data_IF_013065431828
#
_entry.id   IF_013065431828
#
_cell.length_a   1.000
_cell.length_b   1.000
_cell.length_c   1.000
_cell.angle_alpha   90.00
_cell.angle_beta   90.00
_cell.angle_gamma   90.00
#
_symmetry.space_group_name_H-M   'P 1'
#
loop_
_entity.id
_entity.type
_entity.pdbx_description
1 polymer ?
#
# COMPACT_ATOMS: atom_id res chain seq x y z
N UNK A 1 -11.17 -20.78 -0.97
CA UNK A 1 -12.11 -19.52 -1.54
C UNK A 1 -11.25 -18.14 -2.03
N UNK A 2 -10.31 -17.78 -1.03
CA UNK A 2 -9.18 -17.09 -1.48
C UNK A 2 -8.21 -17.21 -2.84
N UNK A 3 -8.21 -18.16 -3.07
CA UNK A 3 -7.10 -18.83 -4.03
C UNK A 3 -7.92 -18.62 -5.46
N UNK A 4 -9.17 -19.33 -4.96
CA UNK A 4 -10.19 -19.34 -6.19
C UNK A 4 -10.30 -17.42 -7.02
N UNK A 5 -10.85 -16.76 -5.67
CA UNK A 5 -10.39 -15.41 -6.28
C UNK A 5 -8.96 -14.61 -7.09
N UNK A 6 -7.99 -15.48 -6.12
CA UNK A 6 -6.59 -14.88 -6.87
C UNK A 6 -6.81 -15.82 -8.42
N UNK A 7 -7.23 -16.74 -8.41
CA UNK A 7 -7.36 -17.39 -9.53
C UNK A 7 -8.36 -16.54 -10.94
N UNK A 8 -9.21 -15.50 -10.40
CA UNK A 8 -10.18 -14.47 -11.45
C UNK A 8 -11.06 -15.75 -11.39
N UNK A 9 -11.46 -16.70 -10.56
CA UNK A 9 -12.07 -17.67 -10.53
C UNK A 9 -14.06 -16.90 -10.27
N UNK A 10 -13.57 -15.90 -9.44
CA UNK A 10 -14.77 -15.45 -8.60
C UNK A 10 -14.71 -13.54 -9.01
N UNK A 11 -15.91 -12.98 -9.71
CA UNK A 11 -15.36 -11.68 -9.87
C UNK A 11 -15.50 -10.87 -8.68
N UNK A 12 -14.74 -9.78 -8.22
CA UNK A 12 -14.47 -8.87 -7.60
C UNK A 12 -15.43 -8.49 -6.81
N UNK A 13 -16.68 -8.04 -7.60
CA UNK A 13 -18.21 -7.66 -7.09
C UNK A 13 -18.62 -8.76 -5.88
N UNK A 14 -18.63 -10.23 -6.37
CA UNK A 14 -18.79 -11.16 -5.90
C UNK A 14 -18.19 -11.62 -4.28
N UNK A 15 -17.01 -11.47 -4.67
CA UNK A 15 -15.66 -11.48 -3.49
C UNK A 15 -16.06 -10.67 -2.50
N UNK A 16 -16.19 -9.31 -2.87
CA UNK A 16 -16.36 -8.26 -1.84
C UNK A 16 -17.67 -8.73 -1.20
N UNK A 17 -18.95 -8.96 -2.09
CA UNK A 17 -20.04 -9.28 -1.27
C UNK A 17 -19.87 -10.36 -0.25
N UNK A 18 -19.38 -11.47 -0.62
CA UNK A 18 -19.30 -12.56 0.43
C UNK A 18 -18.18 -12.31 1.99
N UNK A 19 -17.02 -11.01 1.32
CA UNK A 19 -16.16 -10.78 2.53
C UNK A 19 -17.39 -9.97 3.52
N UNK A 20 -17.80 -9.16 2.91
CA UNK A 20 -19.37 -8.51 3.56
C UNK A 20 -19.71 -8.87 4.84
N UNK A 21 -20.38 -9.84 4.03
CA UNK A 21 -21.40 -11.04 4.70
C UNK A 21 -20.70 -11.55 5.50
N UNK A 22 -19.52 -12.12 5.77
CA UNK A 22 -19.04 -12.31 6.35
C UNK A 22 -18.67 -11.58 7.43
N UNK A 23 -18.07 -10.71 7.62
CA UNK A 23 -17.76 -9.57 8.42
C UNK A 23 -19.13 -9.68 9.59
N UNK A 24 -20.27 -8.98 8.45
CA UNK A 24 -20.99 -9.06 9.37
C UNK A 24 -22.12 -10.44 10.45
N UNK A 25 -21.66 -11.29 9.73
CA UNK A 25 -21.99 -12.63 10.75
C UNK A 25 -20.93 -13.40 11.72
N UNK A 26 -19.55 -12.97 11.76
CA UNK A 26 -18.77 -13.44 11.99
C UNK A 26 -18.43 -13.03 13.42
N UNK A 27 -18.28 -14.17 14.19
CA UNK A 27 -18.44 -13.64 15.96
C UNK A 27 -16.83 -13.94 16.52
N UNK A 28 -16.25 -14.59 15.73
CA UNK A 28 -14.37 -14.67 15.83
C UNK A 28 -13.98 -13.72 15.84
N UNK A 29 -13.17 -12.57 16.39
CA UNK A 29 -12.15 -11.86 16.38
C UNK A 29 -11.69 -12.14 15.24
N UNK A 30 -10.66 -13.08 15.15
CA UNK A 30 -9.60 -13.32 14.28
C UNK A 30 -9.86 -13.50 12.86
N UNK A 31 -10.76 -14.09 12.69
CA UNK A 31 -11.46 -14.69 11.33
C UNK A 31 -12.66 -13.44 11.08
N UNK A 32 -13.07 -12.31 11.52
CA UNK A 32 -13.67 -11.32 11.38
C UNK A 32 -12.75 -10.18 10.71
N UNK A 33 -11.64 -10.38 11.58
CA UNK A 33 -10.07 -9.21 11.13
C UNK A 33 -9.70 -9.62 9.70
N UNK A 34 -9.51 -11.25 9.44
CA UNK A 34 -8.81 -11.46 8.36
C UNK A 34 -9.58 -11.29 7.26
N UNK A 35 -10.98 -11.39 7.25
CA UNK A 35 -12.09 -10.88 6.21
C UNK A 35 -11.59 -9.66 5.31
N UNK A 36 -11.21 -8.59 6.53
CA UNK A 36 -11.02 -7.37 6.26
C UNK A 36 -9.44 -7.42 5.50
N UNK A 37 -8.94 -7.91 5.67
CA UNK A 37 -7.69 -8.07 4.82
C UNK A 37 -7.52 -8.33 3.45
N UNK A 38 -8.65 -9.14 3.28
CA UNK A 38 -9.48 -9.61 1.66
C UNK A 38 -9.90 -8.62 1.21
N UNK A 39 -10.56 -7.51 1.77
CA UNK A 39 -11.14 -6.42 0.72
C UNK A 39 -9.68 -5.59 -0.03
N UNK A 40 -8.86 -5.57 0.85
CA UNK A 40 -8.09 -4.23 0.04
C UNK A 40 -7.50 -4.71 -1.50
N UNK A 41 -6.96 -6.06 -1.81
CA UNK A 41 -7.39 -6.12 -3.50
C UNK A 41 -8.50 -5.87 -4.35
N UNK A 42 -9.53 -6.37 -4.23
CA UNK A 42 -10.73 -6.20 -5.00
C UNK A 42 -11.72 -5.16 -5.19
N UNK A 43 -10.70 -3.83 -4.00
CA UNK A 43 -11.72 -2.44 -3.94
C UNK A 43 -10.70 -1.46 -5.08
N UNK A 44 -9.54 -1.89 -5.31
CA UNK A 44 -8.59 -1.59 -6.27
C UNK A 44 -9.45 -1.66 -7.85
N UNK A 45 -10.13 -2.71 -8.15
CA UNK A 45 -10.76 -3.15 -9.45
C UNK A 45 -11.97 -2.75 -9.45
N UNK A 46 -13.00 -2.58 -8.54
CA UNK A 46 -14.24 -2.22 -9.01
C UNK A 46 -14.31 -1.09 -9.28
N UNK A 47 -15.75 -0.56 -9.88
CA UNK A 47 -15.99 0.93 -10.54
C UNK A 47 -16.13 1.21 -9.08
N UNK A 48 -15.97 2.98 -9.27
CA UNK A 48 -16.01 4.14 -8.09
C UNK A 48 -17.17 4.30 -7.61
N UNK A 49 -18.55 4.01 -8.36
CA UNK A 49 -19.39 3.95 -7.70
C UNK A 49 -19.86 2.57 -7.31
N UNK A 50 -19.05 1.33 -7.39
CA UNK A 50 -19.60 0.52 -6.28
C UNK A 50 -18.72 0.82 -5.05
N UNK A 51 -17.60 1.15 -5.26
CA UNK A 51 -16.35 1.29 -4.34
C UNK A 51 -17.37 2.94 -3.18
N UNK A 52 -18.03 3.53 -4.06
CA UNK A 52 -18.48 4.46 -2.49
C UNK A 52 -19.49 3.61 -1.88
N UNK A 53 -20.48 2.45 -2.23
CA UNK A 53 -21.18 2.00 -1.71
C UNK A 53 -20.74 1.10 -0.51
N UNK A 54 -19.27 0.82 -1.28
CA UNK A 54 -18.54 -0.46 0.01
C UNK A 54 -18.04 0.30 1.02
N UNK A 55 -17.51 1.23 0.36
CA UNK A 55 -16.43 2.42 1.35
C UNK A 55 -17.40 3.11 2.38
N UNK A 56 -18.52 3.69 2.01
CA UNK A 56 -19.27 3.44 3.11
C UNK A 56 -20.12 2.78 3.73
N UNK A 57 -20.36 1.26 3.40
CA UNK A 57 -20.82 0.35 4.32
C UNK A 57 -19.62 0.01 5.45
N UNK A 58 -18.23 0.28 4.95
CA UNK A 58 -17.21 0.01 5.73
C UNK A 58 -16.88 0.07 6.93
N UNK A 59 -17.19 1.94 6.16
CA UNK A 59 -17.04 2.77 7.50
C UNK A 59 -18.28 2.86 8.55
N UNK A 60 -19.39 2.53 8.32
CA UNK A 60 -20.44 2.32 9.58
C UNK A 60 -20.05 1.26 10.08
N UNK A 61 -19.50 0.07 9.76
CA UNK A 61 -18.82 -0.99 10.37
C UNK A 61 -17.79 -0.91 11.38
N UNK A 62 -17.17 -0.19 11.01
CA UNK A 62 -15.72 0.76 11.64
C UNK A 62 -16.13 1.46 12.69
N UNK A 63 -17.28 1.56 13.38
CA UNK A 63 -17.91 2.23 14.51
C UNK A 63 -19.41 1.01 15.43
N UNK A 64 -19.79 0.60 14.62
CA UNK A 64 -20.80 -0.11 15.18
C UNK A 64 -20.50 -1.51 15.02
N UNK A 65 -19.71 -2.08 14.33
CA UNK A 65 -19.29 -3.61 14.72
C UNK A 65 -18.89 -4.05 16.15
N UNK A 66 -19.39 -5.56 16.16
CA UNK A 66 -19.57 -5.52 17.96
C UNK A 66 -18.36 -6.18 18.02
N UNK A 67 -16.79 -6.34 17.70
CA UNK A 67 -15.83 -7.03 17.81
C UNK A 67 -14.82 -5.60 17.53
N UNK A 68 -14.42 -5.25 18.83
CA UNK A 68 -13.72 -3.90 18.56
C UNK A 68 -12.44 -4.27 17.53
N UNK A 69 -11.66 -5.12 17.62
CA UNK A 69 -10.49 -5.74 16.75
C UNK A 69 -10.64 -5.69 15.38
N UNK A 70 -12.15 -5.96 14.88
CA UNK A 70 -12.72 -5.52 13.47
C UNK A 70 -13.02 -4.34 13.39
N UNK A 71 -13.43 -3.44 14.45
CA UNK A 71 -13.73 -1.79 14.01
C UNK A 71 -12.44 -0.98 13.50
N UNK A 72 -11.30 -1.46 14.57
CA UNK A 72 -10.15 -0.71 14.15
C UNK A 72 -9.30 -1.38 12.60
N UNK A 73 -9.55 -2.81 12.62
CA UNK A 73 -8.93 -3.24 11.05
C UNK A 73 -9.61 -2.80 10.19
N UNK A 74 -11.02 -2.50 9.97
CA UNK A 74 -11.67 -1.70 9.09
C UNK A 74 -11.39 -0.49 8.92
N UNK A 75 -10.99 0.29 9.89
CA UNK A 75 -10.81 1.57 9.77
C UNK A 75 -9.72 2.31 9.33
N UNK A 76 -8.73 1.02 9.73
CA UNK A 76 -6.83 1.01 8.93
C UNK A 76 -7.27 0.54 7.62
N UNK A 77 -8.15 -0.09 6.93
CA UNK A 77 -8.12 -0.53 5.81
C UNK A 77 -8.84 0.52 5.17
N UNK A 78 -10.00 1.52 5.43
CA UNK A 78 -10.15 2.69 4.96
C UNK A 78 -9.01 4.05 4.77
N UNK A 79 -8.58 4.05 5.98
CA UNK A 79 -6.95 4.82 6.20
C UNK A 79 -5.91 4.53 4.88
N UNK A 80 -6.08 3.53 4.44
CA UNK A 80 -4.79 2.79 3.70
C UNK A 80 -5.48 3.17 2.29
N UNK A 81 -7.25 2.65 2.23
CA UNK A 81 -7.46 2.62 0.58
C UNK A 81 -8.19 3.36 0.25
N UNK A 82 -9.52 4.63 1.04
CA UNK A 82 -10.13 5.49 1.00
C UNK A 82 -9.82 5.92 -0.60
N UNK A 83 -10.78 5.93 -1.47
CA UNK A 83 -10.80 7.29 -2.50
C UNK A 83 -12.31 7.87 -2.82
N UNK A 84 -13.10 7.77 -1.94
CA UNK A 84 -14.29 8.54 -2.06
C UNK A 84 -14.31 9.84 -1.58
N UNK A 85 -14.48 11.22 -2.26
CA UNK A 85 -14.13 12.05 -1.65
C UNK A 85 -14.76 12.58 -0.45
N UNK A 86 -16.56 11.79 -0.21
CA UNK A 86 -16.91 11.99 1.19
C UNK A 86 -15.94 11.32 2.28
N UNK A 87 -15.44 10.62 1.89
CA UNK A 87 -14.97 9.14 3.02
C UNK A 87 -13.87 10.02 3.67
N UNK A 88 -12.73 10.76 2.72
CA UNK A 88 -11.89 11.27 2.85
C UNK A 88 -12.09 12.40 3.38
N UNK A 89 -13.27 13.35 3.52
CA UNK A 89 -13.57 14.21 4.31
C UNK A 89 -13.82 13.97 5.85
N UNK A 90 -14.72 12.89 5.59
CA UNK A 90 -14.89 12.19 7.08
C UNK A 90 -13.47 11.67 7.61
N UNK A 91 -12.59 10.96 7.08
CA UNK A 91 -11.38 11.02 7.38
C UNK A 91 -10.05 12.24 7.90
N UNK A 92 -10.36 13.18 7.43
CA UNK A 92 -9.90 14.66 7.08
C UNK A 92 -10.34 15.48 8.71
N UNK A 93 -11.83 15.08 8.82
CA UNK A 93 -12.00 15.24 10.05
C UNK A 93 -11.81 14.24 11.35
N UNK A 94 -11.92 13.10 11.39
CA UNK A 94 -11.59 11.98 12.39
C UNK A 94 -9.83 12.74 12.61
N UNK A 95 -9.29 13.25 11.73
CA UNK A 95 -7.40 13.45 11.85
C UNK A 95 -7.29 15.09 12.64
N UNK A 96 -8.24 15.59 12.13
CA UNK A 96 -8.12 17.05 12.39
C UNK A 96 -8.23 16.95 14.03
N UNK A 97 -9.63 15.85 14.60
CA UNK A 97 -10.21 16.14 16.30
C UNK A 97 -9.30 15.23 16.77
N UNK A 98 -8.89 14.73 16.15
CA UNK A 98 -7.95 13.59 16.82
C UNK A 98 -9.12 12.66 17.91
N UNK A 99 -10.48 12.76 17.32
CA UNK A 99 -11.57 12.27 18.03
C UNK A 99 -12.21 10.60 17.89
N UNK A 100 -11.24 9.82 17.22
CA UNK A 100 -11.39 8.40 17.49
C UNK A 100 -10.21 7.79 18.68
N UNK A 101 -10.65 7.72 20.04
CA UNK A 101 -10.48 6.32 20.64
C UNK A 101 -9.67 5.00 20.47
N UNK A 102 -9.71 4.98 19.03
CA UNK A 102 -9.18 3.32 18.22
C UNK A 102 -8.01 3.77 18.01
N UNK A 103 -8.17 5.13 17.84
CA UNK A 103 -6.71 5.32 16.72
C UNK A 103 -5.25 5.50 17.54
N UNK A 104 -4.34 4.85 17.70
CA UNK A 104 -3.15 5.14 18.12
C UNK A 104 -2.26 6.40 17.40
N UNK A 105 -1.38 6.82 17.94
CA UNK A 105 -0.30 7.61 17.09
C UNK A 105 -0.14 7.34 15.67
N UNK A 106 0.60 5.95 15.89
CA UNK A 106 0.95 5.41 14.53
C UNK A 106 0.20 5.84 13.46
N UNK A 107 -1.42 5.20 14.05
CA UNK A 107 -2.47 5.22 13.05
C UNK A 107 -3.22 6.72 12.21
N UNK A 108 -2.78 7.34 13.24
CA UNK A 108 -2.92 9.19 13.23
C UNK A 108 -1.67 9.71 12.17
N UNK A 109 -0.76 8.94 12.19
CA UNK A 109 0.82 9.38 11.42
C UNK A 109 0.27 8.81 10.21
N UNK A 110 -0.22 8.00 10.29
CA UNK A 110 -0.12 6.85 8.77
C UNK A 110 -1.49 7.56 7.99
N UNK A 111 -2.93 8.20 8.86
CA UNK A 111 -3.56 8.94 8.25
C UNK A 111 -3.51 10.11 7.47
N UNK A 112 -2.05 11.22 8.30
CA UNK A 112 -1.64 11.94 7.69
C UNK A 112 -1.19 11.83 6.55
N UNK A 113 -0.27 10.94 5.92
CA UNK A 113 0.48 10.70 4.80
C UNK A 113 -0.63 10.19 3.99
N UNK A 114 -1.74 9.71 4.12
CA UNK A 114 -2.43 8.77 3.30
C UNK A 114 -3.67 10.24 3.03
N UNK A 115 -3.99 11.31 3.57
CA UNK A 115 -4.74 12.32 3.71
C UNK A 115 -3.84 13.39 3.19
N UNK A 116 -2.19 13.64 2.94
CA UNK A 116 -1.29 14.13 2.09
C UNK A 116 -1.39 13.93 0.97
N UNK A 117 -1.24 12.64 0.62
CA UNK A 117 -1.01 12.24 -0.64
C UNK A 117 -2.76 12.49 -1.51
N UNK A 118 -3.70 12.41 -1.01
CA UNK A 118 -4.91 12.58 -1.64
C UNK A 118 -5.26 13.70 -1.96
N UNK A 119 -5.05 14.59 -0.93
CA UNK A 119 -5.67 16.00 -0.64
C UNK A 119 -4.57 16.82 -0.65
N UNK A 120 -3.78 16.84 -1.77
CA UNK A 120 -2.60 17.32 -2.39
C UNK A 120 -2.25 19.08 -1.97
N UNK A 121 -3.62 19.79 -2.33
CA UNK A 121 -3.66 21.16 -1.78
C UNK A 121 -3.00 21.66 -0.36
N UNK A 122 -3.93 20.45 0.67
CA UNK A 122 -3.36 20.55 2.16
C UNK A 122 -2.48 19.44 2.77
N UNK A 123 -1.85 19.09 1.99
CA UNK A 123 -0.82 17.86 2.31
C UNK A 123 0.16 18.63 2.78
N UNK A 124 0.66 19.48 2.68
CA UNK A 124 1.70 20.38 3.47
C UNK A 124 1.24 20.75 4.75
N UNK A 125 -0.08 21.34 5.09
CA UNK A 125 -0.61 21.77 6.51
C UNK A 125 -0.92 20.53 7.00
N UNK A 126 -1.13 19.11 6.42
CA UNK A 126 -1.31 18.30 7.46
C UNK A 126 -0.18 17.62 8.14
N UNK A 127 1.41 17.38 7.06
CA UNK A 127 2.27 17.08 7.60
C UNK A 127 2.72 18.08 8.47
N UNK A 128 3.10 19.17 8.75
CA UNK A 128 2.94 20.29 9.34
C UNK A 128 2.64 20.04 10.73
N UNK A 129 1.35 20.19 10.99
CA UNK A 129 0.49 19.79 12.34
C UNK A 129 0.34 18.56 12.63
N UNK A 130 0.55 17.36 11.79
CA UNK A 130 1.12 15.82 12.34
C UNK A 130 2.52 16.20 13.43
N UNK A 131 3.11 16.47 12.97
CA UNK A 131 4.77 16.29 12.76
C UNK A 131 4.36 16.76 14.68
N UNK A 132 3.98 18.14 14.69
CA UNK A 132 3.68 18.73 15.81
C UNK A 132 3.45 18.33 16.84
N UNK A 133 2.35 16.74 16.68
CA UNK A 133 1.78 16.17 17.52
C UNK A 133 2.73 14.74 17.70
N UNK A 134 3.98 14.73 17.16
CA UNK A 134 4.46 13.48 17.55
C UNK A 134 5.73 14.13 18.74
N UNK A 135 5.91 13.59 19.88
CA UNK A 135 6.39 14.23 20.88
C UNK A 135 7.91 12.97 21.10
N UNK A 136 7.53 11.49 20.60
CA UNK A 136 8.87 10.58 20.51
C UNK A 136 9.57 11.27 19.65
N UNK A 137 11.18 10.89 19.92
CA UNK A 137 12.01 12.15 18.74
C UNK A 137 12.61 11.03 17.50
N UNK A 138 12.44 9.36 18.07
CA UNK A 138 12.61 8.66 17.31
C UNK A 138 11.29 8.19 16.24
N UNK A 139 10.29 8.30 16.41
CA UNK A 139 9.30 8.46 15.43
C UNK A 139 8.65 9.67 14.82
N UNK A 140 9.90 10.93 15.34
CA UNK A 140 9.90 12.45 14.72
C UNK A 140 10.52 12.18 13.37
N UNK A 141 11.79 11.34 13.97
CA UNK A 141 13.06 11.01 12.57
C UNK A 141 12.19 10.42 11.62
N UNK A 142 11.57 9.43 12.20
CA UNK A 142 10.73 8.17 11.25
C UNK A 142 10.08 8.92 10.24
N UNK A 143 8.98 9.87 10.73
CA UNK A 143 7.91 11.12 10.38
C UNK A 143 8.52 11.56 9.08
N UNK A 144 10.16 12.56 9.78
CA UNK A 144 10.96 13.26 9.07
C UNK A 144 11.03 12.29 7.41
N UNK A 145 11.04 11.46 7.83
CA UNK A 145 12.10 10.64 6.61
C UNK A 145 11.35 10.13 5.63
N UNK A 146 9.91 9.50 6.55
CA UNK A 146 9.01 8.72 5.27
C UNK A 146 7.99 10.27 4.60
N UNK A 147 8.08 11.21 5.06
CA UNK A 147 7.04 12.87 4.98
C UNK A 147 7.59 12.91 3.42
N UNK A 148 9.13 12.96 3.25
CA UNK A 148 9.47 13.40 1.63
C UNK A 148 9.04 12.84 0.59
N UNK A 149 8.07 11.64 0.69
CA UNK A 149 7.42 10.69 0.02
C UNK A 149 5.80 11.67 -0.58
N UNK A 150 5.44 12.37 0.18
CA UNK A 150 3.84 13.04 0.80
C UNK A 150 4.05 14.52 -0.58
N UNK A 151 5.33 14.66 -1.37
CA UNK A 151 5.26 15.94 -2.69
C UNK A 151 4.26 15.37 -3.42
N UNK A 152 4.18 16.46 -3.95
CA UNK A 152 4.04 16.50 -5.63
C UNK A 152 4.76 17.17 -6.43
N UNK A 153 5.95 17.37 -5.92
CA UNK A 153 6.37 17.64 -6.95
C UNK A 153 7.63 16.23 -7.28
N UNK A 154 7.71 16.10 -8.56
CA UNK A 154 7.83 14.68 -9.21
C UNK A 154 9.34 14.74 -9.51
N UNK A 155 10.28 15.82 -9.34
CA UNK A 155 11.58 15.69 -9.25
C UNK A 155 12.18 15.61 -8.11
N UNK A 156 11.55 16.10 -7.22
CA UNK A 156 11.58 16.08 -4.98
C UNK A 156 11.79 14.24 -5.30
N UNK A 157 10.28 13.58 -5.75
CA UNK A 157 10.09 12.35 -6.02
C UNK A 157 10.90 11.53 -6.55
N UNK A 158 11.63 12.23 -7.26
CA UNK A 158 12.66 11.37 -8.41
C UNK A 158 14.12 11.36 -7.65
N UNK A 159 14.22 12.73 -6.91
CA UNK A 159 15.72 12.73 -5.96
C UNK A 159 15.43 11.67 -4.87
N UNK A 160 14.52 11.63 -4.26
CA UNK A 160 14.14 11.10 -2.87
C UNK A 160 14.22 9.23 -3.59
N UNK A 161 13.49 9.05 -4.96
CA UNK A 161 13.90 7.79 -4.99
C UNK A 161 15.35 6.99 -5.39
N UNK A 162 16.12 8.05 -6.14
CA UNK A 162 17.77 7.70 -6.22
C UNK A 162 18.43 8.03 -4.67
N UNK A 163 18.14 8.76 -3.59
CA UNK A 163 18.48 8.71 -2.67
C UNK A 163 18.46 7.13 -2.17
N UNK A 164 17.26 6.51 -1.63
CA UNK A 164 17.44 5.40 -1.60
C UNK A 164 18.25 4.12 -1.92
N UNK A 165 18.45 4.40 -3.46
CA UNK A 165 19.50 3.21 -3.78
C UNK A 165 20.90 3.48 -3.37
N UNK A 166 20.89 4.75 -2.37
CA UNK A 166 21.96 4.35 -1.44
C UNK A 166 21.72 3.77 -0.27
N UNK A 167 23.65 2.80 0.22
CA UNK A 167 23.00 1.90 0.79
C UNK A 167 22.98 2.45 2.57
N UNK A 168 23.59 3.89 2.96
CA UNK A 168 23.82 4.89 3.46
C UNK A 168 22.05 5.00 4.34
N UNK A 169 21.21 5.41 2.74
CA UNK A 169 19.74 5.74 2.87
C UNK A 169 18.86 4.26 3.52
N UNK A 170 19.51 3.13 3.51
CA UNK A 170 18.70 2.64 3.79
C UNK A 170 18.54 2.08 5.10
N UNK A 171 19.60 2.45 5.91
CA UNK A 171 20.53 2.17 7.41
C UNK A 171 19.03 1.84 7.99
N UNK A 172 17.77 2.58 8.05
CA UNK A 172 16.72 2.02 8.77
C UNK A 172 15.62 1.49 7.91
N UNK A 173 16.09 0.24 7.35
CA UNK A 173 14.96 -0.80 6.39
C UNK A 173 13.87 -0.70 6.43
N UNK A 174 12.88 -0.40 7.66
CA UNK A 174 11.49 -0.38 7.65
C UNK A 174 11.12 1.09 7.22
N UNK A 175 12.32 2.03 7.23
CA UNK A 175 11.66 3.80 7.02
C UNK A 175 12.08 3.77 5.50
N UNK A 176 12.60 3.08 5.32
CA UNK A 176 12.84 2.86 3.50
C UNK A 176 12.23 1.93 3.03
N UNK A 177 11.88 1.10 3.35
CA UNK A 177 10.59 0.31 2.37
C UNK A 177 9.47 1.15 2.33
N UNK A 178 8.95 2.05 3.75
CA UNK A 178 7.61 2.39 3.62
C UNK A 178 7.56 3.45 3.13
N UNK A 179 9.07 4.36 2.55
CA UNK A 179 9.35 5.57 1.69
C UNK A 179 8.83 4.99 0.20
N UNK A 180 9.70 3.54 0.18
CA UNK A 180 9.46 3.16 -1.60
C UNK A 180 8.18 3.18 -1.81
N UNK A 181 7.47 2.41 -0.60
CA UNK A 181 6.15 1.86 -0.64
C UNK A 181 4.88 2.95 -1.14
N UNK A 182 5.34 4.58 -0.71
CA UNK A 182 4.79 5.65 -1.00
C UNK A 182 5.06 6.18 -2.20
N UNK A 183 6.66 5.91 -2.70
CA UNK A 183 6.81 6.37 -4.22
C UNK A 183 5.44 5.13 -5.14
N UNK A 184 5.83 3.87 -4.70
CA UNK A 184 5.37 3.54 -5.42
C UNK A 184 3.56 3.32 -5.04
N UNK A 185 2.92 4.31 -3.94
CA UNK A 185 1.32 4.41 -4.18
C UNK A 185 0.64 4.14 -5.21
N UNK A 186 -0.78 3.52 -4.88
CA UNK A 186 -1.41 3.35 -5.81
C UNK A 186 -1.82 4.80 -6.82
N UNK A 187 -2.21 5.98 -6.09
CA UNK A 187 -2.49 7.17 -6.83
C UNK A 187 -1.35 7.62 -7.32
N UNK A 188 0.05 7.10 -7.58
CA UNK A 188 1.00 7.41 -8.56
C UNK A 188 1.80 6.03 -9.18
N UNK A 189 0.23 4.62 -9.14
CA UNK A 189 0.77 4.21 -10.17
C UNK A 189 1.65 4.28 -11.53
N UNK A 190 1.04 5.03 -12.52
CA UNK A 190 1.60 5.16 -13.95
C UNK A 190 3.20 5.92 -14.11
N UNK A 191 3.00 7.11 -13.14
CA UNK A 191 4.62 7.74 -12.79
C UNK A 191 5.40 6.57 -12.10
N UNK A 192 5.29 5.93 -11.08
CA UNK A 192 5.94 5.39 -10.66
C UNK A 192 6.51 3.90 -11.01
N UNK A 193 5.96 3.53 -12.34
CA UNK A 193 6.48 2.37 -13.12
C UNK A 193 8.10 2.44 -13.27
N UNK A 194 8.23 3.69 -13.76
CA UNK A 194 10.12 3.71 -14.11
C UNK A 194 10.83 3.71 -12.53
N UNK A 195 10.38 3.62 -11.18
CA UNK A 195 11.30 2.81 -10.50
C UNK A 195 11.67 1.55 -10.48
N UNK A 196 10.45 0.74 -11.17
CA UNK A 196 10.76 -0.91 -10.96
C UNK A 196 12.09 -1.56 -11.64
N UNK A 197 12.61 -0.98 -12.53
CA UNK A 197 14.20 -1.35 -13.38
C UNK A 197 15.03 -1.05 -12.18
N UNK A 198 15.52 0.22 -11.68
CA UNK A 198 16.44 0.64 -11.37
C UNK A 198 16.04 -0.16 -9.76
N UNK A 199 15.17 -0.32 -9.43
CA UNK A 199 15.23 -1.17 -8.05
C UNK A 199 15.30 -2.47 -7.87
N UNK A 200 15.20 -3.05 -8.79
CA UNK A 200 15.74 -4.48 -9.08
C UNK A 200 16.59 -4.64 -9.38
N UNK A 201 17.48 -3.78 -10.61
CA UNK A 201 18.71 -3.78 -10.18
C UNK A 201 19.58 -3.56 -8.94
N UNK A 202 18.85 -2.58 -8.05
CA UNK A 202 19.24 -2.44 -7.09
C UNK A 202 19.59 -3.84 -5.62
N UNK A 203 18.82 -5.02 -6.28
CA UNK A 203 18.02 -5.68 -4.92
C UNK A 203 19.14 -6.56 -4.80
N UNK A 204 20.40 -6.59 -5.11
CA UNK A 204 21.31 -7.76 -5.05
C UNK A 204 22.49 -6.71 -3.97
N UNK A 205 22.30 -5.54 -4.27
CA UNK A 205 23.08 -4.64 -3.17
C UNK A 205 22.48 -4.99 -1.94
N UNK A 206 20.95 -4.48 -1.72
CA UNK A 206 20.02 -4.60 -0.62
C UNK A 206 19.66 -5.83 -0.17
N UNK A 207 20.17 -6.80 -0.56
CA UNK A 207 20.69 -8.02 0.14
C UNK A 207 22.03 -7.86 0.92
N UNK A 208 22.96 -7.39 0.37
CA UNK A 208 23.99 -7.56 0.89
C UNK A 208 24.19 -6.50 2.05
N UNK A 209 23.94 -5.34 2.34
CA UNK A 209 23.98 -4.96 3.18
C UNK A 209 22.67 -4.93 3.92
N UNK A 210 21.45 -5.40 4.15
CA UNK A 210 20.67 -5.54 4.53
C UNK A 210 20.36 -6.70 5.56
N UNK A 211 19.17 -6.55 6.19
CA UNK A 211 18.85 -8.29 6.43
C UNK A 211 18.08 -8.99 5.80
N UNK A 212 18.14 -10.32 6.41
CA UNK A 212 17.71 -11.27 5.69
C UNK A 212 15.98 -11.24 5.33
N UNK A 213 15.42 -10.43 5.24
CA UNK A 213 13.96 -10.05 5.11
C UNK A 213 14.19 -9.22 4.26
N UNK A 214 14.93 -8.30 4.09
CA UNK A 214 14.89 -6.76 3.68
C UNK A 214 14.61 -7.01 2.01
N UNK A 215 15.24 -8.01 1.35
CA UNK A 215 15.41 -7.66 -0.10
C UNK A 215 13.78 -8.24 -0.33
N UNK A 216 13.19 -8.85 0.73
CA UNK A 216 11.88 -9.38 0.47
C UNK A 216 10.80 -7.91 0.22
N UNK A 217 10.88 -6.83 1.53
CA UNK A 217 9.82 -6.23 2.42
C UNK A 217 10.52 -4.72 0.86
N UNK A 218 11.98 -4.90 0.11
CA UNK A 218 12.18 -4.14 -0.78
C UNK A 218 11.16 -4.30 -1.80
N UNK A 219 10.93 -5.84 -2.61
CA UNK A 219 10.36 -5.86 -3.99
C UNK A 219 8.84 -6.13 -3.46
N UNK A 220 8.28 -6.45 -2.07
CA UNK A 220 7.26 -6.01 -1.73
C UNK A 220 6.19 -4.26 -1.68
N UNK A 221 7.54 -3.75 -1.16
CA UNK A 221 7.26 -1.82 -1.51
C UNK A 221 7.28 -1.66 -3.20
N UNK A 222 8.02 -2.13 -3.78
CA UNK A 222 8.30 -1.56 -5.16
C UNK A 222 7.02 -2.38 -6.01
N UNK A 223 6.64 -3.20 -5.59
CA UNK A 223 5.59 -3.45 -6.63
C UNK A 223 4.07 -4.19 -6.37
N UNK A 224 3.51 -3.88 -4.79
CA UNK A 224 2.43 -4.58 -4.52
C UNK A 224 1.18 -3.70 -4.66
N UNK A 225 1.45 -2.57 -5.45
CA UNK A 225 0.66 -1.87 -5.84
C UNK A 225 0.64 -1.29 -7.29
N UNK A 226 1.32 -2.05 -7.65
CA UNK A 226 1.48 -1.56 -9.23
C UNK A 226 0.43 -2.74 -10.11
N UNK A 227 -0.49 -2.93 -11.13
CA UNK A 227 -1.33 -3.50 -11.68
C UNK A 227 -1.36 -3.14 -13.43
N UNK A 228 -0.30 -2.51 -13.79
CA UNK A 228 -0.36 -2.23 -15.40
C UNK A 228 0.06 -2.97 -16.22
N UNK A 229 -0.06 -2.99 -17.63
CA UNK A 229 1.14 -3.76 -18.39
C UNK A 229 2.20 -3.54 -18.22
N UNK A 230 3.04 -1.62 -18.10
CA UNK A 230 3.80 -1.04 -18.19
C UNK A 230 5.07 -2.03 -17.54
N UNK A 231 4.00 -2.15 -16.11
CA UNK A 231 4.87 -2.58 -14.41
C UNK A 231 5.05 -3.97 -14.99
N UNK A 232 4.19 -4.82 -15.60
CA UNK A 232 4.46 -5.76 -15.57
C UNK A 232 5.59 -5.83 -16.82
N UNK A 233 5.53 -5.19 -17.67
CA UNK A 233 6.73 -5.71 -18.51
C UNK A 233 8.07 -5.09 -18.31
N UNK A 234 8.29 -4.29 -17.03
CA UNK A 234 9.41 -4.13 -16.76
C UNK A 234 10.15 -5.18 -15.62
N UNK A 235 8.77 -5.68 -14.86
CA UNK A 235 9.56 -7.05 -14.75
C UNK A 235 9.79 -7.93 -15.19
N UNK A 236 9.19 -8.45 -16.62
CA UNK A 236 9.84 -9.07 -17.56
C UNK A 236 11.07 -9.50 -17.98
N UNK A 237 11.16 -7.68 -19.13
CA UNK A 237 12.92 -7.06 -19.39
C UNK A 237 13.58 -7.31 -18.43
N UNK A 238 13.27 -7.09 -17.34
CA UNK A 238 14.81 -7.22 -16.47
C UNK A 238 14.96 -8.57 -16.38
N UNK A 239 14.30 -9.62 -16.04
CA UNK A 239 14.31 -10.96 -15.50
C UNK A 239 15.01 -11.56 -16.85
N UNK A 240 14.55 -11.17 -18.43
CA UNK A 240 15.14 -11.53 -19.83
C UNK A 240 16.06 -11.19 -19.41
N UNK A 241 16.79 -9.82 -19.31
CA UNK A 241 18.19 -9.10 -19.66
C UNK A 241 19.23 -9.64 -18.65
N UNK A 242 18.76 -10.34 -17.72
CA UNK A 242 19.43 -11.22 -16.23
C UNK A 242 18.80 -12.52 -16.34
N UNK A 243 19.55 -13.42 -17.21
CA UNK A 243 19.14 -14.71 -17.11
C UNK A 243 19.92 -14.92 -15.98
N UNK A 244 21.27 -15.09 -15.35
CA UNK A 244 21.92 -15.72 -14.18
C UNK A 244 21.84 -14.79 -12.94
N UNK A 245 20.31 -14.19 -12.55
CA UNK A 245 20.26 -13.39 -11.77
C UNK A 245 20.44 -14.69 -10.57
N UNK A 246 20.52 -14.23 -9.32
CA UNK A 246 20.32 -14.80 -7.77
C UNK A 246 19.12 -15.83 -7.78
N UNK A 247 18.80 -16.99 -8.35
CA UNK A 247 17.98 -17.29 -7.97
C UNK A 247 16.53 -17.13 -6.70
N UNK A 248 17.47 -17.10 -5.37
CA UNK A 248 16.58 -16.51 -4.24
C UNK A 248 15.74 -15.19 -4.64
N UNK A 249 16.94 -14.10 -4.83
CA UNK A 249 16.09 -12.77 -5.13
C UNK A 249 15.07 -12.94 -6.29
N UNK A 250 15.50 -13.77 -7.51
CA UNK A 250 14.05 -13.99 -8.44
C UNK A 250 13.32 -14.49 -8.06
N UNK A 251 13.21 -15.68 -7.26
CA UNK A 251 12.18 -15.99 -6.22
C UNK A 251 10.92 -14.48 -5.74
N UNK A 252 11.95 -14.33 -4.86
CA UNK A 252 11.02 -13.06 -4.07
C UNK A 252 10.53 -11.54 -5.28
N UNK A 253 10.92 -11.94 -6.21
CA UNK A 253 10.96 -10.99 -7.22
C UNK A 253 9.02 -11.12 -8.01
N UNK A 254 9.59 -12.57 -7.93
CA UNK A 254 8.92 -13.38 -8.79
C UNK A 254 7.23 -13.43 -8.03
N UNK A 255 7.50 -13.85 -6.91
CA UNK A 255 6.16 -13.20 -5.57
C UNK A 255 5.67 -11.96 -5.50
N UNK A 256 6.18 -11.26 -5.40
CA UNK A 256 6.14 -9.75 -5.21
C UNK A 256 4.94 -9.22 -6.83
N UNK A 257 5.80 -9.98 -7.76
CA UNK A 257 4.71 -9.59 -8.81
C UNK A 257 4.09 -10.53 -9.29
N UNK A 258 3.69 -11.24 -8.59
CA UNK A 258 2.22 -12.36 -8.91
C UNK A 258 0.90 -11.84 -9.53
N UNK A 259 0.59 -10.53 -8.79
CA UNK A 259 -0.82 -9.71 -9.34
C UNK A 259 0.18 -9.64 -10.85
N UNK A 260 0.73 -9.14 -11.06
CA UNK A 260 0.93 -8.62 -12.35
C UNK A 260 1.13 -9.78 -13.43
N UNK A 261 1.91 -10.99 -13.67
CA UNK A 261 1.70 -12.39 -13.91
C UNK A 261 0.32 -12.99 -13.83
N UNK A 262 -0.58 -12.87 -13.36
CA UNK A 262 -1.93 -13.39 -13.46
C UNK A 262 -2.73 -12.53 -14.12
N UNK A 263 -2.18 -11.16 -14.50
CA UNK A 263 -3.26 -10.45 -15.59
C UNK A 263 -3.07 -10.31 -16.51
N UNK A 264 -1.15 -10.40 -16.51
CA UNK A 264 -0.40 -10.14 -18.15
C UNK A 264 -0.35 -11.54 -18.77
N UNK A 265 0.21 -12.57 -18.08
CA UNK A 265 1.24 -14.08 -18.26
C UNK A 265 0.39 -14.05 -19.71
N UNK A 266 -1.01 -14.96 -19.44
CA UNK A 266 -1.69 -15.72 -20.30
C UNK A 266 -2.20 -14.62 -21.66
N UNK A 267 -1.82 -13.31 -21.49
CA UNK A 267 -2.03 -12.23 -23.06
C UNK A 267 -0.70 -12.61 -23.87
N UNK A 268 0.60 -12.61 -23.56
CA UNK A 268 1.48 -13.10 -24.27
C UNK A 268 1.34 -14.50 -24.92
N UNK A 269 0.98 -15.11 -24.34
CA UNK A 269 0.84 -16.53 -24.93
C UNK A 269 -0.04 -16.98 -26.43
N UNK A 270 -1.39 -15.04 -26.32
CA UNK A 270 -2.21 -15.26 -27.17
C UNK A 270 -1.77 -14.37 -28.16
N UNK A 271 -0.49 -13.73 -28.57
CA UNK A 271 -0.55 -12.60 -28.90
C UNK A 271 1.14 -13.62 -29.95
#
# INVERSE_FOLDING_TARGET
MHENYQAKNIPDTAWINALLNGIHREKNPLTASTLTNYLSAPLQEISQEERDKVENELYALSHSHPIPSCRIQLLRLLIAEATSPALLQHLYTLWETQNSRQLNERDYTALAYELSLRMSGQGKRILEIQRQRINNPDRLRQFDFISRAMTADTLKLDSLFQSLLQAENRRIEPWAATTLSYLNHSARKDYAVKYIRPALEELVEVQRTGDIFFPRNWVGALLRNHSSEAAYREVETFLSTHPDYPPLLKNKILQAAYPLYRKYADKEKMN
#
